data_IF_431727077320
#
_entry.id   IF_431727077320
#
_cell.length_a   1.000
_cell.length_b   1.000
_cell.length_c   1.000
_cell.angle_alpha   90.00
_cell.angle_beta   90.00
_cell.angle_gamma   90.00
#
_symmetry.space_group_name_H-M   'P 1'
#
loop_
_entity.id
_entity.type
_entity.pdbx_description
1 polymer ?
#
# COMPACT_ATOMS: atom_id res chain seq x y z
N UNK A 1 -16.86 -20.94 -8.44
CA UNK A 1 -15.60 -20.04 -8.27
C UNK A 1 -15.13 -19.82 -7.16
N UNK A 2 -14.23 -20.72 -5.93
CA UNK A 2 -14.03 -20.29 -4.43
C UNK A 2 -13.29 -19.75 -4.79
N UNK A 3 -13.02 -18.62 -4.12
CA UNK A 3 -12.21 -17.00 -4.34
C UNK A 3 -11.39 -17.28 -3.42
N UNK A 4 -9.98 -18.29 -3.40
CA UNK A 4 -8.89 -18.55 -2.79
C UNK A 4 -8.47 -16.85 -2.19
N UNK A 5 -9.49 -16.18 -1.58
CA UNK A 5 -8.71 -14.68 -0.43
C UNK A 5 -8.52 -15.63 0.79
N UNK A 6 -6.82 -15.08 0.99
CA UNK A 6 -6.60 -15.91 2.44
C UNK A 6 -7.46 -15.55 3.91
N UNK A 7 -8.05 -16.27 4.18
CA UNK A 7 -8.87 -15.89 5.44
C UNK A 7 -8.98 -14.88 5.91
N UNK A 8 -7.56 -14.34 6.37
CA UNK A 8 -7.37 -12.59 6.70
C UNK A 8 -7.50 -11.27 5.60
N UNK A 9 -8.07 -11.52 4.17
CA UNK A 9 -8.32 -10.70 3.54
C UNK A 9 -9.61 -10.88 3.00
N UNK A 10 -10.25 -11.38 3.50
CA UNK A 10 -11.67 -12.07 3.83
C UNK A 10 -12.12 -11.63 4.63
N UNK A 11 -11.88 -11.52 5.95
CA UNK A 11 -12.50 -10.44 7.13
C UNK A 11 -12.13 -9.32 7.45
N UNK A 12 -10.95 -8.93 7.20
CA UNK A 12 -10.07 -7.12 7.12
C UNK A 12 -9.84 -7.11 5.96
N UNK A 13 -10.82 -7.81 4.68
CA UNK A 13 -10.12 -7.24 3.33
C UNK A 13 -10.88 -5.85 2.60
N UNK A 14 -11.40 -5.58 3.08
CA UNK A 14 -12.10 -3.58 3.13
C UNK A 14 -11.31 -2.55 3.73
N UNK A 15 -10.73 -2.83 4.92
CA UNK A 15 -9.66 -2.10 5.60
C UNK A 15 -8.23 -2.65 4.97
N UNK A 16 -7.88 -3.50 4.74
CA UNK A 16 -6.59 -3.99 3.92
C UNK A 16 -6.37 -3.24 2.58
N UNK A 17 -7.12 -3.30 1.94
CA UNK A 17 -7.55 -2.59 0.33
C UNK A 17 -7.72 -1.22 1.11
N UNK A 18 -8.04 -0.51 1.90
CA UNK A 18 -8.03 1.07 2.25
C UNK A 18 -6.07 1.24 2.85
N UNK A 19 -5.79 0.21 3.26
CA UNK A 19 -4.26 1.35 3.57
C UNK A 19 -3.21 0.77 2.25
N UNK A 20 -3.41 -0.57 1.28
CA UNK A 20 -3.21 -0.50 0.44
C UNK A 20 -3.22 1.01 -0.56
N UNK A 21 -4.36 1.18 -0.56
CA UNK A 21 -4.75 2.25 -1.20
C UNK A 21 -4.04 3.59 -1.12
N UNK A 22 -4.05 4.20 0.46
CA UNK A 22 -3.39 5.16 1.36
C UNK A 22 -1.74 5.00 0.90
N UNK A 23 -1.13 3.67 0.66
CA UNK A 23 0.53 3.53 0.45
C UNK A 23 0.39 3.71 -0.79
N UNK A 24 -0.56 3.77 -1.80
CA UNK A 24 -0.46 3.99 -3.22
C UNK A 24 -0.21 5.73 -3.16
N UNK A 25 -1.39 6.16 -2.51
CA UNK A 25 -1.53 7.43 -3.14
C UNK A 25 -0.71 8.49 -2.01
N UNK A 26 0.04 8.19 -1.04
CA UNK A 26 1.12 8.65 -0.15
C UNK A 26 2.09 8.70 -1.06
N UNK A 27 2.66 7.84 -2.14
CA UNK A 27 4.29 7.48 -2.96
C UNK A 27 3.31 8.26 -4.05
N UNK A 28 2.46 8.09 -4.74
CA UNK A 28 2.37 9.17 -6.09
C UNK A 28 2.01 10.52 -5.50
N UNK A 29 1.60 11.26 -4.10
CA UNK A 29 1.22 12.48 -4.10
C UNK A 29 3.34 13.02 -3.57
N UNK A 30 4.30 11.92 -3.23
CA UNK A 30 5.56 12.51 -2.83
C UNK A 30 6.47 12.22 -4.35
N UNK A 31 6.27 11.40 -5.25
CA UNK A 31 6.70 11.67 -6.12
C UNK A 31 6.48 12.72 -6.69
N UNK A 32 5.20 13.31 -6.77
CA UNK A 32 4.29 14.75 -7.75
C UNK A 32 5.14 15.99 -6.95
N UNK A 33 5.20 15.79 -5.38
CA UNK A 33 5.51 17.05 -4.80
C UNK A 33 7.20 17.21 -5.04
N UNK A 34 7.98 15.86 -5.42
CA UNK A 34 9.48 15.92 -5.98
C UNK A 34 9.28 16.11 -7.20
N UNK A 35 8.88 16.03 -7.60
CA UNK A 35 8.34 16.48 -9.63
C UNK A 35 8.47 18.04 -9.70
N UNK A 36 7.81 18.64 -8.68
CA UNK A 36 7.28 20.20 -8.25
C UNK A 36 8.37 20.67 -8.18
N UNK A 37 9.37 20.21 -6.91
CA UNK A 37 9.72 20.73 -6.46
C UNK A 37 11.40 21.05 -7.18
N UNK A 38 12.04 20.10 -7.79
CA UNK A 38 13.23 19.62 -8.80
C UNK A 38 13.06 20.37 -9.92
N UNK A 39 11.75 20.63 -10.49
CA UNK A 39 11.57 21.22 -11.87
C UNK A 39 12.10 20.35 -12.65
N UNK A 40 11.39 19.05 -12.34
CA UNK A 40 12.04 18.14 -13.47
C UNK A 40 10.70 16.90 -14.17
N UNK A 41 9.76 17.48 -14.80
CA UNK A 41 8.60 16.73 -15.26
C UNK A 41 8.50 15.51 -16.14
N UNK A 42 9.51 15.12 -16.27
CA UNK A 42 10.02 13.82 -17.02
C UNK A 42 10.54 12.63 -15.98
N UNK A 43 10.73 13.19 -15.13
CA UNK A 43 11.14 12.50 -13.71
C UNK A 43 9.70 11.39 -13.45
N UNK A 44 8.62 12.56 -13.60
CA UNK A 44 7.24 11.62 -12.98
C UNK A 44 7.05 10.18 -13.95
N UNK A 45 7.40 10.22 -15.31
CA UNK A 45 7.17 8.85 -16.22
C UNK A 45 7.69 7.89 -15.70
N UNK A 46 9.33 8.24 -14.70
CA UNK A 46 9.53 7.02 -14.57
C UNK A 46 9.25 6.90 -12.94
N UNK A 47 9.29 7.33 -12.15
CA UNK A 47 9.05 7.75 -10.45
C UNK A 47 7.52 7.28 -10.72
N UNK A 48 6.20 7.27 -11.36
CA UNK A 48 5.20 6.96 -11.12
C UNK A 48 4.87 5.94 -11.12
N UNK A 49 5.55 4.94 -12.16
CA UNK A 49 5.40 3.30 -11.51
C UNK A 49 6.09 2.73 -10.54
N UNK A 50 7.55 3.22 -10.19
CA UNK A 50 8.10 2.97 -9.28
C UNK A 50 7.49 3.31 -7.82
N UNK A 51 7.01 4.57 -7.77
CA UNK A 51 5.92 4.99 -6.52
C UNK A 51 5.12 3.60 -6.80
N UNK A 52 3.78 3.31 -7.80
CA UNK A 52 2.68 2.22 -7.36
C UNK A 52 3.21 1.14 -7.12
N UNK A 53 4.42 0.91 -7.40
CA UNK A 53 5.12 -0.78 -6.37
C UNK A 53 5.31 -0.75 -4.92
N UNK A 54 6.48 0.49 -5.07
CA UNK A 54 6.98 0.64 -3.59
C UNK A 54 5.31 1.45 -2.55
N UNK A 55 4.49 1.42 -3.11
CA UNK A 55 3.55 1.74 -2.27
C UNK A 55 2.70 0.62 -2.00
N UNK A 56 2.03 -0.56 -2.93
CA UNK A 56 1.66 -1.57 -2.94
C UNK A 56 2.63 -2.34 -2.32
N UNK A 57 3.93 -3.11 -2.40
CA UNK A 57 4.95 -3.73 -1.41
C UNK A 57 4.90 -2.86 -0.16
N UNK A 58 5.19 -1.64 0.05
CA UNK A 58 4.95 -1.26 2.01
C UNK A 58 3.58 -1.38 2.31
N UNK A 59 2.24 -1.15 1.60
CA UNK A 59 0.86 -1.20 1.90
C UNK A 59 0.59 -2.71 2.00
N UNK A 60 1.25 -4.27 1.31
CA UNK A 60 1.39 -5.01 1.96
C UNK A 60 2.35 -5.53 3.43
N UNK A 61 3.39 -4.64 3.56
CA UNK A 61 4.35 -4.67 4.85
C UNK A 61 4.21 -4.64 5.88
N UNK A 62 3.14 -3.74 5.75
CA UNK A 62 2.38 -2.76 7.02
C UNK A 62 1.39 -3.76 6.83
N UNK A 63 0.30 -4.60 6.68
CA UNK A 63 -0.96 -4.79 6.29
C UNK A 63 -0.17 -6.34 7.19
N UNK A 64 1.45 -7.15 6.95
CA UNK A 64 1.85 -8.22 7.36
C UNK A 64 2.32 -7.87 8.73
N UNK A 65 2.69 -6.39 9.07
CA UNK A 65 3.13 -6.17 10.83
C UNK A 65 1.59 -6.15 11.42
N UNK A 66 0.56 -5.75 10.79
CA UNK A 66 -0.49 -5.43 11.68
C UNK A 66 -0.85 -7.31 11.84
N UNK A 67 -1.23 -7.82 10.98
CA UNK A 67 -1.25 -9.37 11.14
C UNK A 67 -0.41 -9.69 12.48
N UNK A 68 1.13 -9.99 12.71
CA UNK A 68 2.14 -10.86 12.75
C UNK A 68 1.75 -9.96 14.27
N UNK A 69 2.22 -9.09 14.38
CA UNK A 69 1.61 -8.16 16.09
C UNK A 69 0.57 -7.87 16.38
N UNK A 70 -0.21 -7.27 15.65
CA UNK A 70 -1.54 -6.66 16.33
C UNK A 70 -2.85 -7.68 15.70
N UNK A 71 -2.58 -8.57 15.01
CA UNK A 71 -4.18 -9.16 15.16
C UNK A 71 -3.67 -10.46 16.48
N UNK A 72 -2.47 -10.61 17.19
CA UNK A 72 -2.26 -11.60 18.36
C UNK A 72 -3.23 -11.33 19.46
N UNK A 73 -4.25 -10.90 19.60
CA UNK A 73 -5.27 -10.34 20.66
C UNK A 73 -6.76 -10.34 20.31
N UNK A 74 -7.31 -12.05 20.09
CA UNK A 74 -8.28 -12.25 19.89
C UNK A 74 -8.46 -13.86 20.96
N UNK A 75 -7.89 -14.29 21.78
CA UNK A 75 -7.75 -15.48 22.19
C UNK A 75 -8.14 -15.29 23.70
N UNK A 76 -9.46 -14.17 23.64
CA UNK A 76 -10.12 -13.96 24.82
C UNK A 76 -11.45 -13.95 24.56
#
# INVERSE_FOLDING_TARGET
MVRLRPRFWRDCGAWNDRVVGFCIFAGLASTTYATIHYDRPILILALVPISLLFGLVGGFVIIYILCTYFARDSDD
#
